data_IF_034512104037
#
_entry.id   IF_034512104037
#
_cell.length_a   1.000
_cell.length_b   1.000
_cell.length_c   1.000
_cell.angle_alpha   90.00
_cell.angle_beta   90.00
_cell.angle_gamma   90.00
#
_symmetry.space_group_name_H-M   'P 1'
#
loop_
_entity.id
_entity.type
_entity.pdbx_description
1 polymer ?
#
# COMPACT_ATOMS: atom_id res chain seq x y z
N UNK A 1 -35.20 0.25 -38.58
CA UNK A 1 -35.08 -1.28 -39.20
C UNK A 1 -34.63 -1.25 -40.65
N UNK A 2 -34.00 -2.00 -41.15
CA UNK A 2 -32.38 -1.73 -40.54
C UNK A 2 -32.02 -1.96 -41.89
N UNK A 3 -30.33 -1.12 -41.88
CA UNK A 3 -29.25 -0.84 -42.57
C UNK A 3 -27.76 -2.12 -41.74
N UNK A 4 -27.65 -2.85 -42.53
CA UNK A 4 -26.41 -3.32 -41.75
C UNK A 4 -24.94 -2.52 -42.57
N UNK A 5 -24.37 -2.51 -41.29
CA UNK A 5 -22.66 -2.16 -41.83
C UNK A 5 -22.26 -3.06 -41.20
N UNK A 6 -20.72 -4.09 -41.81
CA UNK A 6 -19.85 -4.63 -40.91
C UNK A 6 -18.81 -3.73 -41.23
N UNK A 7 -17.25 -4.41 -40.17
CA UNK A 7 -15.96 -3.69 -39.90
C UNK A 7 -15.54 -2.18 -39.38
N UNK A 8 -14.79 -2.08 -38.61
CA UNK A 8 -13.91 -2.86 -38.50
C UNK A 8 -13.49 -2.23 -36.73
N UNK A 9 -12.96 -3.35 -36.36
CA UNK A 9 -12.76 -3.05 -34.21
C UNK A 9 -11.39 -3.85 -34.27
N UNK A 10 -10.42 -3.36 -33.89
CA UNK A 10 -9.35 -3.19 -33.48
C UNK A 10 -8.62 -2.39 -32.83
N UNK A 11 -8.21 -2.83 -31.57
CA UNK A 11 -7.50 -3.63 -30.98
C UNK A 11 -7.18 -4.11 -29.41
N UNK A 12 -8.48 -4.53 -28.52
CA UNK A 12 -8.70 -5.03 -27.45
C UNK A 12 -8.79 -6.36 -28.26
N UNK A 13 -7.37 -7.03 -28.34
CA UNK A 13 -7.66 -8.66 -28.87
C UNK A 13 -8.00 -9.98 -27.76
N UNK A 14 -8.56 -10.78 -27.85
CA UNK A 14 -8.37 -11.80 -26.84
C UNK A 14 -8.18 -13.06 -27.23
N UNK A 15 -7.08 -13.61 -26.15
CA UNK A 15 -6.17 -14.78 -26.14
C UNK A 15 -7.02 -16.28 -26.51
N UNK A 16 -6.58 -16.89 -27.23
CA UNK A 16 -7.20 -18.22 -27.21
C UNK A 16 -6.06 -19.41 -26.78
N UNK A 17 -6.39 -20.23 -25.80
CA UNK A 17 -5.45 -21.25 -25.42
C UNK A 17 -4.92 -22.40 -26.04
N UNK A 18 -3.64 -22.68 -25.82
CA UNK A 18 -2.27 -23.42 -26.40
C UNK A 18 -2.36 -24.71 -25.55
N UNK A 19 -2.13 -26.10 -26.33
CA UNK A 19 -2.56 -26.74 -25.25
C UNK A 19 -1.13 -27.54 -24.70
N UNK A 20 -1.76 -28.41 -23.80
CA UNK A 20 -0.59 -28.83 -23.17
C UNK A 20 0.80 -29.94 -23.44
N UNK A 21 1.81 -29.76 -22.32
CA UNK A 21 3.32 -30.89 -22.36
C UNK A 21 3.10 -31.51 -21.43
N UNK A 22 3.12 -33.04 -21.40
CA UNK A 22 3.50 -33.97 -20.31
C UNK A 22 4.60 -34.63 -19.73
N UNK A 23 4.90 -34.88 -18.73
CA UNK A 23 5.68 -35.59 -17.73
C UNK A 23 7.29 -35.57 -17.49
N UNK A 24 8.05 -35.59 -17.09
CA UNK A 24 8.58 -36.82 -16.58
C UNK A 24 9.39 -36.77 -14.98
N UNK A 25 9.39 -37.79 -14.58
CA UNK A 25 9.46 -38.44 -13.42
C UNK A 25 11.28 -38.53 -13.00
N UNK A 26 11.47 -38.15 -12.09
CA UNK A 26 12.64 -39.21 -11.32
C UNK A 26 12.70 -38.78 -9.55
N UNK A 27 13.84 -40.36 -9.30
CA UNK A 27 13.47 -40.75 -8.26
C UNK A 27 15.42 -40.77 -7.07
N UNK A 28 15.02 -40.76 -6.40
CA UNK A 28 16.07 -41.58 -5.36
C UNK A 28 16.83 -41.47 -4.91
N UNK A 29 17.99 -40.95 -3.40
CA UNK A 29 19.15 -41.37 -3.06
C UNK A 29 19.15 -41.04 -1.76
N UNK A 30 18.76 -42.58 -1.08
CA UNK A 30 19.23 -42.63 0.22
C UNK A 30 21.16 -42.77 0.61
N UNK A 31 21.35 -42.39 1.38
CA UNK A 31 22.56 -42.67 2.38
C UNK A 31 22.43 -42.55 3.76
N UNK A 32 22.90 -43.95 4.78
CA UNK A 32 22.57 -43.87 6.03
C UNK A 32 24.46 -43.43 6.85
N UNK A 33 24.67 -42.89 7.94
CA UNK A 33 26.01 -43.49 9.17
C UNK A 33 25.13 -43.14 10.83
N UNK A 34 25.12 -43.72 11.04
CA UNK A 34 25.49 -44.31 12.15
C UNK A 34 26.53 -43.54 13.37
N UNK A 35 25.79 -43.30 14.13
CA UNK A 35 25.96 -43.31 15.47
C UNK A 35 27.56 -43.23 16.14
N UNK A 36 27.58 -42.38 17.12
CA UNK A 36 28.36 -42.91 18.89
C UNK A 36 27.60 -42.11 19.78
N UNK A 37 27.67 -42.80 20.85
CA UNK A 37 27.26 -42.25 21.96
C UNK A 37 29.01 -42.34 22.85
N UNK A 38 28.64 -40.87 23.67
CA UNK A 38 29.77 -40.48 24.96
C UNK A 38 29.15 -39.89 25.93
N UNK A 39 27.85 -40.01 27.03
CA UNK A 39 28.64 -40.17 28.04
C UNK A 39 29.21 -38.84 28.90
N UNK A 40 28.13 -38.37 29.96
CA UNK A 40 28.81 -37.29 30.42
C UNK A 40 29.63 -37.43 31.83
N UNK A 41 30.18 -36.11 32.11
CA UNK A 41 30.58 -36.41 33.62
C UNK A 41 29.79 -35.39 34.76
N UNK A 42 29.27 -35.82 35.40
CA UNK A 42 28.70 -34.62 37.05
C UNK A 42 29.49 -33.30 37.02
N UNK A 43 28.85 -32.30 37.35
CA UNK A 43 29.89 -31.15 37.69
C UNK A 43 28.99 -30.55 38.92
N UNK A 44 29.16 -30.72 40.29
CA UNK A 44 28.38 -30.36 41.74
C UNK A 44 28.13 -28.67 41.68
N UNK A 45 27.57 -28.29 41.81
CA UNK A 45 27.47 -26.58 41.93
C UNK A 45 26.43 -26.32 43.12
N UNK A 46 26.41 -26.03 43.98
CA UNK A 46 25.67 -25.06 45.04
C UNK A 46 24.40 -24.54 44.86
N UNK A 47 23.78 -24.94 46.14
CA UNK A 47 22.22 -23.98 45.87
C UNK A 47 22.41 -22.83 46.76
N UNK A 48 21.80 -21.27 46.16
CA UNK A 48 21.57 -20.44 46.71
C UNK A 48 22.40 -19.53 46.11
N UNK A 49 21.98 -18.30 44.95
CA UNK A 49 21.95 -17.47 44.33
C UNK A 49 20.72 -17.24 43.91
N UNK A 50 19.84 -16.06 44.07
CA UNK A 50 18.61 -15.86 43.35
C UNK A 50 18.64 -15.73 41.77
N UNK A 51 18.19 -16.39 41.40
CA UNK A 51 17.71 -15.72 39.53
C UNK A 51 17.70 -14.51 39.10
N UNK A 52 18.40 -13.58 38.76
CA UNK A 52 18.11 -12.47 38.02
C UNK A 52 16.54 -12.87 37.45
N UNK A 53 15.75 -12.44 37.04
CA UNK A 53 14.32 -13.14 36.33
C UNK A 53 14.85 -13.20 34.19
N UNK A 54 14.98 -14.18 33.95
CA UNK A 54 15.07 -14.44 32.42
C UNK A 54 13.99 -13.92 32.10
N UNK A 55 12.94 -13.38 32.76
CA UNK A 55 12.08 -12.81 31.68
C UNK A 55 12.34 -11.63 30.69
N UNK A 56 13.90 -10.90 31.04
CA UNK A 56 14.17 -9.60 30.46
C UNK A 56 14.57 -9.59 29.46
N UNK A 57 14.86 -10.75 28.24
CA UNK A 57 15.68 -11.23 27.33
C UNK A 57 14.13 -11.66 25.98
N UNK A 58 12.84 -10.89 26.42
CA UNK A 58 12.06 -11.30 25.23
C UNK A 58 11.90 -10.51 24.57
N UNK A 59 12.86 -10.57 23.13
CA UNK A 59 12.63 -8.85 22.18
C UNK A 59 10.96 -9.09 21.42
N UNK A 60 10.70 -8.18 21.71
CA UNK A 60 8.85 -7.89 21.44
C UNK A 60 9.33 -7.52 19.78
N UNK A 61 8.32 -7.27 19.22
CA UNK A 61 7.99 -7.25 17.93
C UNK A 61 6.71 -6.82 17.58
N UNK A 62 6.31 -5.29 16.57
CA UNK A 62 4.83 -4.91 16.74
C UNK A 62 5.34 -4.15 14.93
N UNK A 63 4.97 -4.86 13.55
CA UNK A 63 4.77 -4.41 12.91
C UNK A 63 6.14 -4.29 12.38
N UNK A 64 6.89 -3.07 12.01
CA UNK A 64 8.41 -3.02 11.59
C UNK A 64 9.31 -2.60 12.68
N UNK A 65 8.39 -2.59 13.83
CA UNK A 65 9.57 -1.85 15.17
C UNK A 65 9.80 -3.00 16.03
N UNK A 66 11.40 -3.85 16.30
CA UNK A 66 11.32 -4.39 17.42
C UNK A 66 11.52 -3.07 18.73
N UNK A 67 11.26 -3.67 19.78
CA UNK A 67 11.01 -3.32 20.94
C UNK A 67 11.89 -3.88 21.93
N UNK A 68 13.14 -3.29 22.45
CA UNK A 68 13.97 -3.53 23.00
C UNK A 68 13.63 -3.28 24.74
N UNK A 69 14.76 -4.33 25.27
CA UNK A 69 14.32 -4.36 27.07
C UNK A 69 14.68 -2.66 27.49
N UNK A 70 15.19 -1.45 26.85
CA UNK A 70 14.95 -0.20 27.27
C UNK A 70 13.66 0.07 26.84
N UNK A 71 13.14 0.55 25.79
CA UNK A 71 11.87 0.77 24.96
C UNK A 71 10.70 0.49 25.85
N UNK A 72 10.60 -1.35 26.57
CA UNK A 72 9.67 -2.09 27.62
C UNK A 72 10.29 -0.91 28.21
N UNK A 73 10.72 -1.00 28.98
CA UNK A 73 11.16 -0.44 30.63
C UNK A 73 10.62 0.68 31.12
N UNK A 74 11.00 1.82 29.53
CA UNK A 74 10.34 2.92 29.34
C UNK A 74 8.66 3.17 29.17
N UNK A 75 8.09 2.10 28.34
CA UNK A 75 6.96 1.95 28.24
C UNK A 75 6.28 1.98 29.55
N UNK A 76 6.59 0.54 30.72
CA UNK A 76 5.92 0.48 31.43
C UNK A 76 6.02 1.39 32.97
N UNK A 77 7.25 1.86 33.04
CA UNK A 77 7.89 3.28 33.69
C UNK A 77 6.21 4.36 33.03
N UNK A 78 6.34 4.90 32.03
CA UNK A 78 5.94 6.36 31.69
C UNK A 78 3.70 5.58 31.63
N UNK A 79 3.42 4.51 31.39
CA UNK A 79 2.55 4.18 31.55
C UNK A 79 1.91 3.98 33.17
N UNK A 80 3.00 3.75 34.12
CA UNK A 80 2.29 4.09 35.56
C UNK A 80 2.96 5.18 36.63
N UNK A 81 3.79 6.25 35.37
CA UNK A 81 3.51 7.65 36.18
C UNK A 81 2.32 8.21 35.58
N UNK A 82 1.67 7.78 34.86
CA UNK A 82 0.58 8.42 34.13
C UNK A 82 -0.67 7.86 34.08
N UNK A 83 -1.34 7.15 35.07
CA UNK A 83 -2.22 6.53 35.45
C UNK A 83 -3.56 6.85 34.98
N UNK A 84 -3.85 8.16 34.56
CA UNK A 84 -5.05 8.93 34.18
C UNK A 84 -5.22 9.89 33.10
N UNK A 85 -3.99 9.18 32.55
CA UNK A 85 -4.02 10.15 30.80
C UNK A 85 -4.72 9.19 30.15
N UNK A 86 -5.38 9.69 29.17
CA UNK A 86 -6.50 8.95 27.84
C UNK A 86 -5.87 8.09 27.51
N UNK A 87 -5.75 6.73 27.15
CA UNK A 87 -5.15 5.97 25.80
C UNK A 87 -4.93 6.32 24.47
N UNK A 88 -5.68 7.39 23.79
CA UNK A 88 -5.24 8.20 23.36
C UNK A 88 -4.17 8.48 23.23
N UNK A 89 -4.29 9.94 23.96
CA UNK A 89 -3.04 10.54 24.43
C UNK A 89 -1.73 10.04 25.00
N UNK A 90 -1.77 8.68 25.27
CA UNK A 90 -1.05 8.23 26.31
C UNK A 90 0.15 7.64 24.99
N UNK A 91 -1.33 6.65 23.94
CA UNK A 91 -0.46 5.89 22.98
C UNK A 91 0.51 6.65 21.98
N UNK A 92 -0.24 8.31 21.75
CA UNK A 92 0.73 9.57 20.96
C UNK A 92 1.67 9.55 21.48
N UNK A 93 2.42 10.19 22.60
CA UNK A 93 3.02 10.29 23.65
C UNK A 93 4.31 9.66 23.90
N UNK A 94 3.64 8.02 23.26
CA UNK A 94 4.63 6.91 23.43
C UNK A 94 5.38 6.69 21.95
N UNK A 95 4.21 6.99 21.34
CA UNK A 95 4.93 6.63 19.43
C UNK A 95 6.02 8.04 19.44
N UNK A 96 5.99 9.27 20.14
CA UNK A 96 6.64 10.89 19.65
C UNK A 96 7.56 10.06 20.81
N UNK A 97 7.97 9.83 21.72
CA UNK A 97 9.18 9.35 22.42
C UNK A 97 9.58 8.17 22.16
N UNK A 98 9.22 7.38 21.80
CA UNK A 98 10.28 6.50 20.82
C UNK A 98 10.53 6.18 19.31
N UNK A 99 10.17 7.55 18.89
CA UNK A 99 10.39 8.23 17.43
C UNK A 99 9.29 7.00 16.94
N UNK A 100 7.96 6.61 17.34
CA UNK A 100 7.30 5.38 16.25
C UNK A 100 6.21 6.42 15.18
N UNK A 101 6.82 6.80 14.33
CA UNK A 101 6.67 7.68 13.50
C UNK A 101 6.06 7.08 12.24
N UNK A 102 5.21 7.45 11.45
CA UNK A 102 5.10 7.24 9.78
C UNK A 102 6.19 8.19 9.08
N UNK A 103 6.23 7.94 7.87
CA UNK A 103 6.88 9.09 6.87
C UNK A 103 6.72 10.34 6.97
N UNK A 104 5.41 10.70 7.00
CA UNK A 104 4.51 12.14 7.23
C UNK A 104 4.79 12.95 8.59
N UNK A 105 5.96 11.77 9.58
CA UNK A 105 5.67 12.57 10.97
C UNK A 105 4.72 11.95 11.96
N UNK A 106 3.93 11.25 11.62
CA UNK A 106 2.32 11.02 12.41
C UNK A 106 2.47 9.67 13.04
N UNK A 107 2.22 10.03 14.31
CA UNK A 107 2.36 8.91 15.60
C UNK A 107 1.80 7.68 15.01
N UNK A 108 2.17 6.47 14.81
CA UNK A 108 1.83 4.93 14.88
C UNK A 108 0.68 4.51 15.91
N UNK A 109 -0.31 5.51 16.28
CA UNK A 109 -1.52 5.16 17.38
C UNK A 109 -1.61 3.69 17.10
N UNK A 110 -2.28 3.08 15.74
CA UNK A 110 -2.96 1.84 15.50
C UNK A 110 -1.74 0.46 16.22
N UNK A 111 -0.37 1.37 15.84
CA UNK A 111 0.40 0.00 16.10
C UNK A 111 0.72 -0.02 17.06
N UNK A 112 1.14 0.58 17.79
CA UNK A 112 1.32 1.29 19.41
C UNK A 112 0.01 0.75 20.17
N UNK A 113 -1.35 1.34 19.83
CA UNK A 113 -2.39 0.34 20.62
C UNK A 113 -2.30 -0.92 20.65
N UNK A 114 -2.06 -1.77 19.26
CA UNK A 114 -1.75 -3.22 19.25
C UNK A 114 -0.63 -3.79 20.05
N UNK A 115 0.18 -2.86 20.18
CA UNK A 115 1.43 -3.54 20.45
C UNK A 115 1.10 -3.67 22.70
N UNK A 116 0.27 -2.58 22.96
CA UNK A 116 0.19 -2.17 24.42
C UNK A 116 -0.74 -2.69 24.79
N UNK A 117 -1.77 -3.29 24.06
CA UNK A 117 -3.19 -4.95 23.86
C UNK A 117 -2.18 -6.29 24.03
N UNK A 118 -1.04 -6.34 23.33
CA UNK A 118 -0.40 -7.46 23.54
C UNK A 118 0.60 -7.50 24.76
N UNK A 119 0.97 -6.43 25.27
CA UNK A 119 1.79 -6.91 26.26
C UNK A 119 1.06 -6.47 27.87
N UNK A 120 -0.09 -6.52 27.54
CA UNK A 120 -1.44 -5.96 28.66
C UNK A 120 -1.70 -7.41 29.05
N UNK A 121 -2.54 -8.16 27.20
CA UNK A 121 -2.85 -9.74 27.71
C UNK A 121 -1.29 -10.42 28.29
N UNK A 122 0.06 -9.98 27.82
CA UNK A 122 1.31 -10.78 28.32
C UNK A 122 1.46 -10.65 29.80
N UNK A 123 0.64 -9.91 30.59
CA UNK A 123 0.62 -9.64 32.01
C UNK A 123 2.05 -8.25 31.97
N UNK A 124 2.51 -8.03 31.04
CA UNK A 124 4.33 -7.06 31.41
C UNK A 124 3.75 -5.51 31.81
N UNK A 125 2.28 -4.99 31.55
CA UNK A 125 2.08 -3.59 31.79
C UNK A 125 0.77 -3.59 32.30
N UNK A 126 -0.28 -2.61 33.13
CA UNK A 126 -1.23 -2.52 33.29
C UNK A 126 -1.91 -1.01 32.99
N UNK A 127 -2.65 -1.46 31.78
CA UNK A 127 -3.27 -0.04 31.15
C UNK A 127 -4.24 1.27 32.25
N UNK A 128 -4.06 2.02 32.06
CA UNK A 128 -5.06 2.77 32.20
C UNK A 128 -6.71 2.10 32.16
N UNK A 129 -7.49 1.95 32.67
CA UNK A 129 -9.18 1.66 32.25
C UNK A 129 -9.48 2.86 31.26
N UNK A 130 -10.01 1.83 30.13
CA UNK A 130 -11.01 2.49 29.64
C UNK A 130 -11.65 3.79 29.96
N UNK A 131 -11.54 5.29 30.16
CA UNK A 131 -12.46 5.69 30.27
C UNK A 131 -13.44 6.09 29.46
N UNK A 132 -14.43 5.25 29.21
CA UNK A 132 -15.44 5.64 28.54
C UNK A 132 -15.79 7.57 28.12
N UNK A 133 -15.24 7.51 27.18
CA UNK A 133 -15.31 9.06 26.16
C UNK A 133 -16.32 8.35 25.67
N UNK A 134 -17.44 9.88 26.43
CA UNK A 134 -18.87 9.82 26.13
C UNK A 134 -19.22 9.16 24.95
N UNK A 135 -19.91 8.34 24.45
CA UNK A 135 -19.68 7.87 22.94
C UNK A 135 -20.30 9.41 21.93
N UNK A 136 -18.86 9.64 21.08
CA UNK A 136 -18.92 10.26 20.33
C UNK A 136 -19.86 9.36 19.47
N UNK A 137 -20.84 9.91 18.37
CA UNK A 137 -21.91 9.04 17.89
C UNK A 137 -21.03 8.60 16.74
N UNK A 138 -20.98 7.13 16.60
CA UNK A 138 -20.78 6.59 15.29
C UNK A 138 -18.96 7.04 14.91
N UNK A 139 -19.18 6.58 13.45
CA UNK A 139 -18.85 7.25 12.62
C UNK A 139 -19.65 8.30 12.44
N UNK A 140 -19.24 9.76 12.25
CA UNK A 140 -19.94 10.36 12.25
C UNK A 140 -19.83 10.07 10.38
N UNK A 141 -20.63 9.36 9.80
CA UNK A 141 -20.89 10.22 8.90
C UNK A 141 -20.48 11.61 8.63
N UNK A 142 -19.40 12.08 8.08
CA UNK A 142 -19.11 13.64 7.83
C UNK A 142 -20.75 14.04 7.23
N UNK A 143 -21.24 14.83 8.43
CA UNK A 143 -22.39 15.36 7.99
C UNK A 143 -21.43 16.30 7.05
N UNK A 144 -22.00 16.11 5.28
CA UNK A 144 -21.34 17.05 4.54
C UNK A 144 -21.59 18.23 4.62
N UNK A 145 -20.17 18.94 5.19
CA UNK A 145 -20.53 20.70 5.42
C UNK A 145 -21.24 21.31 4.22
N UNK A 146 -22.62 21.54 5.07
CA UNK A 146 -24.08 21.50 4.39
C UNK A 146 -24.03 23.14 3.45
N UNK A 147 -22.42 23.53 3.14
CA UNK A 147 -21.78 24.81 2.35
C UNK A 147 -20.92 24.58 1.63
N UNK A 148 -20.44 23.33 1.13
CA UNK A 148 -19.65 23.30 0.06
C UNK A 148 -21.10 23.53 -1.10
N UNK A 149 -20.79 23.82 -2.22
CA UNK A 149 -21.66 24.09 -3.29
C UNK A 149 -21.83 22.80 -3.81
N UNK A 150 -22.46 21.88 -4.81
CA UNK A 150 -22.78 20.81 -5.24
C UNK A 150 -21.63 20.46 -6.30
N UNK A 151 -20.91 19.61 -5.98
CA UNK A 151 -19.86 19.03 -6.97
C UNK A 151 -20.06 19.13 -8.68
N UNK A 152 -19.49 19.77 -9.08
CA UNK A 152 -19.68 20.36 -10.63
C UNK A 152 -19.66 18.86 -11.17
N UNK A 153 -21.34 18.62 -11.89
CA UNK A 153 -21.54 17.49 -12.71
C UNK A 153 -20.47 16.92 -13.59
N UNK A 154 -20.71 15.38 -13.34
CA UNK A 154 -19.72 14.79 -14.47
C UNK A 154 -20.01 15.35 -15.84
N UNK A 155 -18.88 16.12 -16.85
CA UNK A 155 -19.46 16.34 -17.72
C UNK A 155 -20.43 15.40 -18.70
N UNK A 156 -21.29 16.29 -18.94
CA UNK A 156 -22.54 15.44 -19.51
C UNK A 156 -23.06 16.41 -20.87
N UNK A 157 -22.73 15.70 -22.44
CA UNK A 157 -22.30 14.45 -22.67
C UNK A 157 -20.93 14.44 -22.15
N UNK A 158 -20.50 12.86 -21.84
CA UNK A 158 -18.73 12.68 -21.82
C UNK A 158 -18.42 12.85 -22.78
N UNK A 159 -16.90 13.59 -22.91
CA UNK A 159 -15.83 14.01 -24.11
C UNK A 159 -15.78 13.01 -24.85
N UNK A 160 -16.53 13.18 -26.13
CA UNK A 160 -16.14 12.49 -27.23
C UNK A 160 -14.75 12.60 -27.72
N UNK A 161 -13.69 11.94 -28.23
CA UNK A 161 -12.60 12.88 -28.56
C UNK A 161 -11.80 11.62 -29.18
N UNK A 162 -11.33 11.93 -30.73
CA UNK A 162 -11.01 10.54 -31.50
C UNK A 162 -9.65 11.29 -32.14
N UNK A 163 -8.19 11.13 -32.36
CA UNK A 163 -7.49 11.93 -33.44
C UNK A 163 -6.29 11.71 -31.89
N UNK A 164 -5.13 11.82 -32.91
CA UNK A 164 -3.54 11.28 -32.39
C UNK A 164 -3.79 12.82 -30.98
N UNK A 165 -2.84 12.51 -30.30
CA UNK A 165 -2.53 13.38 -28.94
C UNK A 165 -2.02 14.98 -29.10
N UNK A 166 -1.00 15.22 -30.34
CA UNK A 166 -1.04 16.59 -30.37
C UNK A 166 -2.03 17.37 -30.71
N UNK A 167 -3.69 17.07 -31.03
CA UNK A 167 -5.03 17.83 -31.08
C UNK A 167 -5.74 17.92 -30.24
N UNK A 168 -5.33 17.30 -28.88
CA UNK A 168 -6.10 17.41 -27.69
C UNK A 168 -5.19 19.02 -27.01
N UNK A 169 -4.17 19.42 -27.42
CA UNK A 169 -3.66 20.40 -26.83
C UNK A 169 -2.60 19.75 -25.81
N UNK A 170 -2.28 20.77 -24.93
CA UNK A 170 -1.63 20.10 -23.79
C UNK A 170 -2.07 19.94 -22.31
N UNK A 171 -2.12 18.29 -22.56
CA UNK A 171 -2.66 17.62 -21.42
C UNK A 171 -1.88 17.86 -20.22
N UNK A 172 -2.33 17.72 -19.42
CA UNK A 172 -1.66 18.03 -18.07
C UNK A 172 -2.42 17.20 -16.40
N UNK A 173 -1.36 17.01 -15.76
CA UNK A 173 -1.88 16.16 -14.70
C UNK A 173 -2.06 16.73 -13.16
N UNK A 174 -3.13 17.78 -13.25
CA UNK A 174 -3.59 18.35 -11.99
C UNK A 174 -4.07 17.85 -10.58
N UNK A 175 -3.17 17.97 -9.46
CA UNK A 175 -3.40 17.21 -8.08
C UNK A 175 -4.80 18.31 -7.55
N UNK A 176 -5.85 17.05 -7.34
CA UNK A 176 -6.74 17.41 -6.73
C UNK A 176 -6.36 17.78 -5.25
N UNK A 177 -6.48 18.84 -5.03
CA UNK A 177 -6.68 19.56 -3.67
C UNK A 177 -7.75 20.15 -2.73
N UNK A 178 -8.50 20.57 -3.44
CA UNK A 178 -9.93 20.85 -3.10
C UNK A 178 -11.05 19.95 -2.75
N UNK A 179 -12.00 20.10 -2.38
CA UNK A 179 -12.49 18.98 -1.95
C UNK A 179 -13.77 18.68 -3.01
N UNK A 180 -14.20 19.50 -3.21
CA UNK A 180 -15.06 19.79 -4.75
C UNK A 180 -14.34 18.63 -6.15
N UNK A 181 -12.89 18.50 -6.45
CA UNK A 181 -12.66 18.34 -7.08
C UNK A 181 -11.88 16.33 -6.80
N UNK A 182 -12.14 16.04 -5.40
CA UNK A 182 -11.88 15.00 -5.13
C UNK A 182 -13.24 14.52 -5.42
N UNK A 183 -14.17 14.58 -4.97
CA UNK A 183 -15.81 14.43 -5.03
C UNK A 183 -15.75 13.80 -6.44
N UNK A 184 -15.75 15.10 -7.59
CA UNK A 184 -15.52 14.65 -8.91
C UNK A 184 -14.85 13.52 -9.22
N UNK A 185 -13.73 13.24 -9.30
CA UNK A 185 -13.03 11.59 -9.58
C UNK A 185 -13.47 10.99 -8.67
N UNK A 186 -14.21 10.48 -7.10
CA UNK A 186 -14.88 9.79 -6.46
C UNK A 186 -16.28 9.49 -7.39
N UNK A 187 -17.01 10.10 -8.06
CA UNK A 187 -17.94 10.12 -8.71
C UNK A 187 -17.58 9.31 -10.24
N UNK A 188 -16.65 9.99 -10.84
CA UNK A 188 -16.47 9.50 -11.92
C UNK A 188 -15.78 7.50 -12.27
N UNK A 189 -14.84 7.84 -10.78
CA UNK A 189 -14.45 6.37 -10.39
C UNK A 189 -15.15 5.37 -10.56
N UNK A 190 -16.74 5.86 -9.63
CA UNK A 190 -17.84 5.04 -9.16
C UNK A 190 -18.56 4.78 -10.43
N UNK A 191 -18.83 5.53 -11.33
CA UNK A 191 -19.76 5.44 -12.69
C UNK A 191 -18.83 4.72 -13.80
N UNK A 192 -17.91 5.06 -13.94
CA UNK A 192 -17.25 4.53 -15.11
C UNK A 192 -15.52 3.72 -15.13
N UNK A 193 -15.30 3.58 -13.91
CA UNK A 193 -14.25 2.68 -13.52
C UNK A 193 -14.32 0.93 -13.29
N UNK A 194 -13.78 -0.04 -13.87
CA UNK A 194 -14.93 -1.37 -13.51
C UNK A 194 -14.70 -1.96 -12.52
N UNK A 195 -13.80 -1.20 -11.46
CA UNK A 195 -13.75 -1.63 -9.91
C UNK A 195 -14.49 -0.48 -9.00
N UNK A 196 -15.23 0.28 -9.81
CA UNK A 196 -16.39 1.12 -8.90
C UNK A 196 -15.06 1.99 -8.19
N UNK A 197 -15.36 3.28 -7.59
CA UNK A 197 -14.95 3.73 -6.19
C UNK A 197 -14.71 2.72 -4.99
N UNK A 198 -13.74 2.80 -4.20
CA UNK A 198 -13.73 2.44 -2.81
C UNK A 198 -12.23 3.17 -2.19
N UNK A 199 -12.64 3.28 -1.09
CA UNK A 199 -12.43 3.83 0.14
C UNK A 199 -10.68 4.07 -0.34
N UNK A 200 -9.59 4.62 -0.73
CA UNK A 200 -7.73 4.30 -0.08
C UNK A 200 -7.70 4.02 0.69
N UNK A 201 -6.59 2.87 1.36
CA UNK A 201 -6.19 2.86 2.45
C UNK A 201 -4.17 3.82 2.34
N UNK A 202 -4.12 4.09 3.70
CA UNK A 202 -3.02 4.90 4.01
C UNK A 202 -2.63 6.11 3.44
N UNK A 203 -1.55 6.58 2.59
CA UNK A 203 -1.35 8.15 2.16
C UNK A 203 -2.29 7.99 0.22
N UNK A 204 -2.89 8.72 0.09
CA UNK A 204 -3.58 8.29 -1.64
C UNK A 204 -3.49 9.84 -1.61
N UNK A 205 -3.63 10.28 -3.06
CA UNK A 205 -3.96 11.26 -4.02
C UNK A 205 -5.12 10.98 -4.92
N UNK A 206 -5.54 12.08 -5.21
CA UNK A 206 -5.88 12.18 -7.21
C UNK A 206 -5.50 13.31 -7.92
N UNK A 207 -5.77 12.81 -9.46
CA UNK A 207 -5.20 13.28 -10.07
C UNK A 207 -6.04 13.76 -10.78
N UNK A 208 -6.87 14.33 -11.52
CA UNK A 208 -7.78 15.27 -12.75
C UNK A 208 -6.69 14.92 -14.32
N UNK A 209 -7.12 14.34 -15.21
CA UNK A 209 -6.56 14.37 -16.66
C UNK A 209 -6.96 15.29 -17.24
N UNK A 210 -6.38 16.73 -17.69
CA UNK A 210 -7.22 17.98 -18.14
C UNK A 210 -6.28 18.11 -19.40
N UNK A 211 -7.03 18.29 -20.50
CA UNK A 211 -6.69 18.70 -21.59
C UNK A 211 -6.79 20.11 -21.49
N UNK A 212 -6.41 21.48 -22.77
CA UNK A 212 -7.00 23.05 -22.74
C UNK A 212 -8.67 22.77 -22.02
N UNK A 213 -9.13 22.19 -23.27
CA UNK A 213 -10.82 22.41 -22.91
C UNK A 213 -11.24 21.04 -21.89
N UNK A 214 -10.45 20.22 -22.10
CA UNK A 214 -11.46 19.03 -21.66
C UNK A 214 -10.69 18.44 -20.37
N UNK A 215 -11.94 18.04 -19.43
CA UNK A 215 -11.48 16.94 -18.25
C UNK A 215 -11.71 15.24 -18.76
N UNK A 216 -10.70 14.80 -19.13
CA UNK A 216 -10.41 13.66 -19.74
C UNK A 216 -10.21 12.02 -19.18
N UNK A 217 -10.26 12.29 -17.50
CA UNK A 217 -10.24 11.46 -16.53
C UNK A 217 -9.59 11.69 -15.51
N UNK A 218 -9.31 10.58 -14.59
CA UNK A 218 -8.72 10.77 -13.17
C UNK A 218 -7.54 9.37 -12.69
N UNK A 219 -6.34 9.66 -12.20
CA UNK A 219 -6.01 8.99 -11.07
C UNK A 219 -6.20 9.16 -9.69
N UNK A 220 -6.16 7.64 -9.56
CA UNK A 220 -6.28 7.10 -7.71
C UNK A 220 -4.82 6.70 -7.26
N UNK A 221 -3.83 7.25 -6.58
CA UNK A 221 -3.20 6.57 -5.98
C UNK A 221 -2.93 6.32 -4.59
N UNK A 222 -2.61 5.14 -3.75
CA UNK A 222 -2.93 5.29 -2.43
C UNK A 222 -1.77 4.05 -2.01
N UNK A 223 -1.60 3.80 -0.87
CA UNK A 223 -0.73 2.92 -0.33
C UNK A 223 -0.39 1.78 -0.97
N UNK A 224 0.63 1.08 -1.13
CA UNK A 224 1.20 -0.12 -1.85
C UNK A 224 0.37 -1.02 -1.01
N UNK A 225 0.20 -2.49 -1.86
CA UNK A 225 0.07 -3.79 -1.20
C UNK A 225 0.52 -4.32 -0.47
N UNK A 226 0.19 -4.96 1.06
CA UNK A 226 1.08 -5.38 1.96
C UNK A 226 2.26 -6.38 1.66
N UNK A 227 2.22 -7.16 0.73
CA UNK A 227 2.58 -8.30 0.56
C UNK A 227 3.13 -8.35 -0.78
N UNK A 228 4.14 -8.66 -1.64
CA UNK A 228 3.52 -9.34 -3.14
C UNK A 228 5.41 -9.84 -3.77
N UNK A 229 5.13 -11.52 -3.22
CA UNK A 229 6.82 -11.80 -3.71
C UNK A 229 6.99 -11.55 -4.39
N UNK A 230 6.71 -10.74 -6.19
CA UNK A 230 7.52 -10.48 -7.15
C UNK A 230 8.12 -9.15 -6.88
N UNK A 231 7.54 -8.26 -6.24
CA UNK A 231 7.58 -6.99 -6.02
C UNK A 231 9.36 -7.28 -5.32
N UNK A 232 9.24 -8.48 -4.22
CA UNK A 232 9.70 -8.01 -2.71
C UNK A 232 11.09 -9.03 -3.13
N UNK A 233 11.34 -9.95 -4.10
CA UNK A 233 12.37 -10.75 -5.30
C UNK A 233 12.86 -9.54 -5.85
N UNK A 234 12.24 -7.96 -6.67
CA UNK A 234 13.01 -7.56 -7.81
C UNK A 234 13.24 -6.35 -6.43
N UNK A 235 12.99 -6.07 -5.52
CA UNK A 235 13.80 -5.27 -4.79
C UNK A 235 14.83 -5.58 -3.66
N UNK A 236 14.71 -6.47 -3.28
CA UNK A 236 16.02 -7.83 -2.82
C UNK A 236 15.50 -6.94 -1.05
N UNK A 237 14.69 -6.54 -0.46
CA UNK A 237 14.87 -6.55 1.18
C UNK A 237 14.09 -7.23 1.77
N UNK A 238 14.44 -7.59 2.66
CA UNK A 238 13.92 -8.43 4.14
C UNK A 238 12.38 -8.12 4.31
N UNK A 239 11.72 -8.98 4.96
CA UNK A 239 10.19 -8.52 5.44
C UNK A 239 10.37 -7.67 6.60
N UNK A 240 11.41 -7.35 6.97
CA UNK A 240 11.67 -6.29 8.19
C UNK A 240 11.38 -4.94 7.27
N UNK A 241 12.66 -4.91 6.74
CA UNK A 241 12.91 -3.78 5.69
C UNK A 241 11.40 -3.03 4.98
N UNK A 242 10.60 -4.56 4.33
CA UNK A 242 9.26 -4.26 3.58
C UNK A 242 8.14 -4.04 4.66
N UNK A 243 8.51 -4.11 5.93
CA UNK A 243 7.36 -3.36 6.90
C UNK A 243 7.43 -2.52 7.19
N UNK A 244 9.17 -1.65 7.40
CA UNK A 244 9.18 -0.70 7.17
C UNK A 244 9.44 0.42 6.56
N UNK A 245 9.96 0.33 5.29
CA UNK A 245 10.14 0.70 3.98
C UNK A 245 8.80 1.01 2.84
N UNK A 246 7.59 0.33 3.49
CA UNK A 246 6.30 -0.34 2.36
C UNK A 246 5.64 1.57 2.11
N UNK A 247 5.89 2.16 3.40
CA UNK A 247 4.74 3.61 2.98
C UNK A 247 5.60 4.41 1.82
N UNK A 248 6.91 4.09 1.20
CA UNK A 248 7.69 4.71 0.48
C UNK A 248 7.46 4.19 -0.82
N UNK A 249 6.18 3.13 -0.99
CA UNK A 249 5.70 2.49 -2.02
C UNK A 249 4.43 2.57 -2.36
N UNK A 250 4.13 3.38 -3.47
CA UNK A 250 2.32 3.94 -3.96
C UNK A 250 2.35 2.94 -4.63
N UNK A 251 0.37 2.81 -4.52
CA UNK A 251 0.34 1.72 -5.79
C UNK A 251 -0.85 2.80 -6.66
N UNK A 252 -0.71 2.75 -7.30
CA UNK A 252 -1.40 3.45 -8.59
C UNK A 252 -2.86 2.59 -9.19
N UNK A 253 -3.45 2.68 -7.64
CA UNK A 253 -5.16 1.70 -7.49
C UNK A 253 -6.35 1.88 -8.72
N UNK A 254 -6.04 3.27 -9.38
CA UNK A 254 -7.32 3.56 -10.29
C UNK A 254 -6.43 4.38 -11.40
N UNK A 255 -6.86 4.03 -12.44
CA UNK A 255 -6.32 4.60 -13.83
C UNK A 255 -7.81 4.69 -14.44
N UNK A 256 -8.53 6.24 -14.69
CA UNK A 256 -9.47 6.31 -15.66
C UNK A 256 -9.05 6.92 -16.61
N UNK A 257 -9.40 6.75 -18.01
CA UNK A 257 -9.36 7.87 -19.06
C UNK A 257 -11.79 7.58 -19.06
N UNK A 258 -11.97 8.68 -19.92
CA UNK A 258 -13.35 8.51 -20.04
C UNK A 258 -13.43 7.38 -21.30
N UNK A 259 -14.56 6.53 -21.13
CA UNK A 259 -14.94 5.68 -22.34
C UNK A 259 -14.69 6.20 -23.60
N UNK A 260 -15.30 7.90 -24.03
CA UNK A 260 -14.91 8.62 -25.48
C UNK A 260 -14.07 9.27 -25.73
N UNK A 261 -12.94 9.14 -25.05
CA UNK A 261 -11.44 9.60 -24.88
C UNK A 261 -10.30 8.50 -25.68
N UNK A 262 -10.70 8.57 -27.31
CA UNK A 262 -10.20 7.46 -27.95
C UNK A 262 -9.05 8.51 -28.62
N UNK A 263 -8.01 8.39 -27.59
CA UNK A 263 -6.72 8.95 -28.45
C UNK A 263 -5.06 7.87 -27.91
N UNK A 264 -4.96 7.50 -29.57
CA UNK A 264 -3.27 7.05 -29.02
C UNK A 264 -2.65 7.61 -28.27
N UNK A 265 -2.02 6.63 -27.26
CA UNK A 265 -0.39 7.01 -26.61
C UNK A 265 -1.10 7.77 -25.04
N UNK A 266 -1.99 8.57 -25.13
CA UNK A 266 -2.75 9.62 -24.12
C UNK A 266 -2.30 9.19 -22.48
N UNK A 267 -2.60 7.51 -22.90
CA UNK A 267 -2.57 6.66 -21.26
C UNK A 267 -1.12 6.92 -21.18
N UNK A 268 -0.48 6.31 -21.42
CA UNK A 268 1.26 6.50 -21.31
C UNK A 268 2.04 7.73 -21.26
N UNK A 269 1.40 8.73 -22.14
CA UNK A 269 1.53 10.14 -21.55
C UNK A 269 1.35 10.57 -20.50
N UNK A 270 0.36 10.36 -20.23
CA UNK A 270 0.02 10.58 -18.48
C UNK A 270 0.88 9.57 -17.53
N UNK A 271 1.18 8.33 -17.90
CA UNK A 271 1.54 7.44 -16.67
C UNK A 271 3.12 8.27 -16.55
N UNK A 272 3.73 8.55 -17.78
CA UNK A 272 5.17 9.37 -17.78
C UNK A 272 4.54 11.04 -17.44
N UNK A 273 3.90 11.61 -17.47
CA UNK A 273 3.65 12.86 -16.40
C UNK A 273 3.66 12.65 -14.99
N UNK A 274 2.94 11.64 -14.38
CA UNK A 274 2.56 11.05 -13.27
C UNK A 274 4.10 10.63 -12.47
N UNK A 275 4.60 9.81 -13.27
CA UNK A 275 6.17 9.81 -12.64
C UNK A 275 7.01 10.77 -12.66
N UNK A 276 6.83 12.04 -13.03
CA UNK A 276 8.24 13.02 -13.32
C UNK A 276 7.13 13.91 -11.77
N UNK A 277 6.22 14.53 -11.88
CA UNK A 277 5.81 15.04 -10.92
C UNK A 277 5.24 14.36 -9.17
N UNK A 278 4.64 13.07 -9.19
CA UNK A 278 4.05 12.72 -7.89
C UNK A 278 5.21 12.47 -7.04
N UNK A 279 6.76 12.64 -7.33
CA UNK A 279 7.54 13.00 -6.13
C UNK A 279 7.63 14.46 -5.35
N UNK A 280 7.06 15.33 -6.26
CA UNK A 280 6.87 16.91 -5.64
C UNK A 280 6.05 16.85 -4.77
N UNK A 281 4.65 16.48 -5.68
CA UNK A 281 3.55 16.62 -5.40
C UNK A 281 3.02 15.71 -3.89
N UNK A 282 3.76 14.34 -4.00
CA UNK A 282 3.66 13.81 -3.00
C UNK A 282 4.37 14.22 -1.50
N UNK A 283 5.68 15.09 -1.66
CA UNK A 283 5.91 15.75 -0.59
C UNK A 283 5.38 16.68 0.08
N UNK A 284 4.83 17.68 -0.82
CA UNK A 284 4.05 18.73 -0.76
C UNK A 284 2.97 18.80 0.08
N UNK A 285 2.23 17.49 0.12
CA UNK A 285 0.80 17.16 0.52
C UNK A 285 1.29 16.33 1.87
N UNK A 286 2.15 15.50 1.76
CA UNK A 286 2.28 14.69 2.61
C UNK A 286 3.92 14.44 3.45
N UNK A 287 5.06 15.71 3.16
CA UNK A 287 6.38 15.25 3.55
C UNK A 287 6.80 14.42 3.36
N UNK A 288 7.02 13.76 2.42
CA UNK A 288 8.05 12.95 2.21
C UNK A 288 7.86 12.03 0.69
N UNK A 289 8.59 12.34 0.02
CA UNK A 289 8.99 11.64 -1.37
C UNK A 289 9.14 10.06 -1.78
N UNK A 290 7.66 9.31 -2.47
CA UNK A 290 7.70 8.09 -2.70
C UNK A 290 9.02 7.47 -3.52
N UNK A 291 9.45 6.74 -3.30
CA UNK A 291 10.37 5.80 -4.29
C UNK A 291 9.85 4.73 -5.36
N UNK A 292 8.87 4.65 -5.31
CA UNK A 292 8.74 3.16 -6.27
C UNK A 292 7.00 3.51 -6.46
N UNK A 293 6.65 3.31 -7.39
CA UNK A 293 5.21 3.05 -8.09
C UNK A 293 4.82 1.83 -8.34
N UNK A 294 3.41 1.37 -7.87
CA UNK A 294 3.24 -0.12 -8.64
C UNK A 294 1.59 -0.24 -8.94
N UNK A 295 1.14 -0.81 -10.15
CA UNK A 295 0.06 -1.39 -10.67
C UNK A 295 -0.10 -2.78 -10.65
N UNK A 296 -1.56 -2.91 -10.91
CA UNK A 296 -2.09 -4.27 -10.72
C UNK A 296 -3.36 -3.98 -11.94
N UNK A 297 -2.57 -4.87 -13.36
CA UNK A 297 -3.22 -5.00 -14.53
C UNK A 297 -3.90 -6.18 -14.54
N UNK A 298 -5.60 -6.54 -14.84
CA UNK A 298 -6.13 -7.92 -15.33
C UNK A 298 -5.51 -7.96 -16.68
N UNK A 299 -5.05 -9.34 -16.44
CA UNK A 299 -4.69 -9.43 -18.14
C UNK A 299 -5.87 -10.35 -18.92
N UNK A 300 -6.74 -10.42 -18.26
CA UNK A 300 -8.31 -10.74 -18.68
C UNK A 300 -8.91 -9.65 -19.70
N UNK A 301 -8.45 -8.34 -19.85
CA UNK A 301 -9.05 -7.17 -19.92
C UNK A 301 -7.95 -6.53 -20.54
N UNK A 302 -7.05 -5.99 -20.49
CA UNK A 302 -5.82 -5.49 -20.28
C UNK A 302 -4.45 -6.24 -20.29
N UNK A 303 -3.67 -5.26 -21.67
CA UNK A 303 -2.56 -6.08 -22.16
C UNK A 303 -1.56 -5.17 -21.14
N UNK A 304 -1.82 -4.18 -20.41
CA UNK A 304 -0.63 -3.39 -19.74
C UNK A 304 -0.04 -2.15 -20.71
N UNK A 305 -0.07 -2.35 -22.27
CA UNK A 305 0.32 -1.40 -22.93
C UNK A 305 1.03 0.01 -22.65
N UNK A 306 0.34 0.23 -21.86
CA UNK A 306 0.53 1.91 -21.64
C UNK A 306 1.82 2.04 -20.88
N UNK A 307 1.68 0.97 -19.74
CA UNK A 307 2.11 1.24 -18.28
C UNK A 307 3.72 0.68 -18.88
N UNK A 308 3.80 -0.27 -20.35
CA UNK A 308 4.96 -0.78 -20.93
C UNK A 308 5.76 0.66 -21.92
N UNK A 309 4.97 1.44 -22.80
CA UNK A 309 4.89 2.68 -23.11
C UNK A 309 5.45 3.94 -22.36
N UNK A 310 4.84 3.84 -20.88
CA UNK A 310 5.36 4.51 -19.94
C UNK A 310 6.99 3.96 -19.28
N UNK A 311 7.31 3.18 -20.16
CA UNK A 311 8.69 2.82 -18.96
C UNK A 311 8.36 2.46 -17.74
N UNK A 312 6.68 1.28 -16.87
CA UNK A 312 7.33 0.34 -16.22
C UNK A 312 7.46 -1.16 -16.87
N UNK A 313 8.30 -1.81 -15.72
CA UNK A 313 8.66 -3.05 -15.85
C UNK A 313 7.15 -3.90 -15.04
N UNK A 314 7.24 -4.99 -15.91
CA UNK A 314 6.89 -5.96 -15.68
C UNK A 314 7.42 -7.12 -14.83
N UNK A 315 6.78 -7.02 -13.05
CA UNK A 315 7.42 -7.99 -12.22
C UNK A 315 7.14 -9.27 -12.40
N UNK A 316 6.26 -9.75 -12.62
CA UNK A 316 5.61 -10.67 -13.18
C UNK A 316 3.64 -10.95 -12.51
N UNK A 317 3.83 -11.81 -11.80
CA UNK A 317 2.22 -11.82 -11.32
C UNK A 317 1.68 -12.10 -9.99
N UNK A 318 0.63 -11.74 -9.60
CA UNK A 318 0.30 -11.94 -8.03
C UNK A 318 -0.21 -13.05 -8.23
N UNK A 319 0.13 -13.50 -7.14
CA UNK A 319 -0.38 -14.98 -6.66
C UNK A 319 -2.22 -14.76 -6.96
N UNK A 320 -2.94 -13.94 -6.64
CA UNK A 320 -4.41 -13.82 -6.86
C UNK A 320 -4.91 -14.35 -5.20
N UNK A 321 -3.86 -14.29 -4.46
CA UNK A 321 -4.57 -14.39 -3.05
C UNK A 321 -4.58 -13.28 -2.30
N UNK A 322 -5.64 -12.88 -1.63
CA UNK A 322 -6.10 -12.01 -0.44
C UNK A 322 -5.16 -11.84 0.46
N UNK A 323 -5.19 -11.21 1.37
CA UNK A 323 -4.74 -11.25 3.07
C UNK A 323 -4.92 -12.26 3.54
N UNK A 324 -4.38 -13.17 3.87
CA UNK A 324 -5.17 -14.12 4.39
C UNK A 324 -6.08 -13.56 6.03
N UNK A 325 -6.89 -13.47 6.30
CA UNK A 325 -7.71 -13.44 7.58
C UNK A 325 -8.39 -14.75 8.34
N UNK A 326 -7.79 -14.88 9.70
CA UNK A 326 -9.13 -15.80 10.00
C UNK A 326 -10.00 -16.38 9.28
N UNK A 327 -10.44 -16.74 8.77
CA UNK A 327 -12.02 -17.64 8.50
C UNK A 327 -12.04 -17.16 7.29
N UNK A 328 -11.42 -16.23 6.36
CA UNK A 328 -11.57 -15.91 4.87
C UNK A 328 -10.73 -15.82 4.14
N UNK A 329 -11.45 -16.61 3.32
CA UNK A 329 -10.72 -17.35 1.72
C UNK A 329 -10.68 -16.15 0.77
N UNK A 330 -9.90 -15.16 0.28
CA UNK A 330 -10.20 -14.47 -0.80
C UNK A 330 -9.16 -14.84 -2.21
N UNK A 331 -9.93 -15.49 -2.95
CA UNK A 331 -9.68 -16.03 -3.84
C UNK A 331 -9.83 -14.78 -5.31
N UNK A 332 -8.68 -14.20 -6.41
CA UNK A 332 -8.98 -13.40 -7.59
C UNK A 332 -7.72 -13.97 -8.32
N UNK A 333 -8.05 -13.53 -9.32
CA UNK A 333 -7.60 -13.72 -10.39
C UNK A 333 -5.95 -13.66 -10.85
N UNK A 334 -4.99 -13.89 -10.83
CA UNK A 334 -3.40 -13.32 -10.96
C UNK A 334 -3.63 -12.48 -11.74
N UNK A 335 -2.83 -10.44 -11.60
CA UNK A 335 -3.02 -9.76 -11.85
C UNK A 335 -1.06 -10.07 -12.77
N UNK A 336 -1.39 -8.87 -13.69
CA UNK A 336 0.16 -8.39 -13.84
C UNK A 336 0.33 -7.47 -13.09
N UNK A 337 1.92 -7.61 -12.78
CA UNK A 337 2.16 -6.67 -11.52
C UNK A 337 3.41 -5.71 -12.53
N UNK A 338 2.94 -4.38 -12.28
CA UNK A 338 3.95 -3.56 -12.77
C UNK A 338 4.42 -2.84 -12.14
N UNK A 339 5.69 -1.70 -11.99
CA UNK A 339 6.42 -1.13 -11.25
C UNK A 339 7.21 0.05 -11.91
N UNK A 340 7.33 1.08 -11.34
CA UNK A 340 8.16 2.22 -11.55
C UNK A 340 8.97 2.88 -10.65
N UNK A 341 10.50 2.31 -10.64
CA UNK A 341 10.80 3.44 -10.13
C UNK A 341 10.83 4.98 -10.12
N UNK A 342 11.02 5.69 -9.05
CA UNK A 342 10.90 7.27 -9.38
C UNK A 342 12.48 7.96 -9.23
N UNK A 343 13.03 7.52 -8.69
CA UNK A 343 14.56 7.68 -8.34
C UNK A 343 15.70 5.92 -9.13
N UNK A 344 16.89 6.81 -9.55
CA UNK A 344 17.37 5.14 -9.45
C UNK A 344 18.37 4.70 -8.15
N UNK A 345 18.26 4.95 -6.90
CA UNK A 345 19.11 4.37 -5.88
C UNK A 345 17.76 3.71 -5.48
N UNK A 346 16.46 3.69 -5.93
CA UNK A 346 15.54 3.20 -4.67
C UNK A 346 15.25 1.61 -4.09
N UNK A 347 15.95 1.27 -5.12
CA UNK A 347 16.20 -0.44 -4.03
C UNK A 347 17.06 0.28 -3.07
N UNK A 348 18.36 0.75 -2.69
CA UNK A 348 19.51 0.81 -1.77
C UNK A 348 18.60 1.88 -0.77
N UNK A 349 17.92 2.74 -1.09
CA UNK A 349 17.01 3.47 -0.31
C UNK A 349 15.80 2.36 0.81
N UNK A 350 15.42 1.72 -0.15
CA UNK A 350 13.92 0.69 0.31
C UNK A 350 14.84 -0.31 0.90
N UNK A 351 15.71 -0.88 0.81
CA UNK A 351 16.76 -1.70 1.71
C UNK A 351 17.27 -1.16 2.93
N UNK A 352 17.35 0.31 3.21
CA UNK A 352 17.51 0.99 4.41
C UNK A 352 17.04 0.57 5.72
N UNK A 353 17.87 0.73 6.54
CA UNK A 353 17.32 0.68 7.55
C UNK A 353 16.59 1.84 8.35
N UNK A 354 16.81 3.08 7.99
CA UNK A 354 16.32 4.49 8.45
C UNK A 354 16.02 4.84 6.96
N UNK A 355 14.87 4.65 6.51
CA UNK A 355 14.26 5.67 5.69
C UNK A 355 13.48 6.78 6.41
N UNK A 356 13.37 8.15 6.80
CA UNK A 356 13.13 8.93 7.13
C UNK A 356 12.20 9.88 6.41
N UNK A 357 11.40 10.76 6.24
CA UNK A 357 10.85 11.37 5.71
C UNK A 357 11.49 12.79 5.63
N UNK A 358 12.03 13.49 4.75
CA UNK A 358 12.33 15.25 5.14
C UNK A 358 10.98 16.08 5.13
N UNK A 359 10.80 16.92 5.94
CA UNK A 359 9.88 17.18 5.90
C UNK A 359 8.98 18.65 5.19
#
# INVERSE_FOLDING_TARGET
MPTALTHDLQSLTPVRPAGKAKKVFAKAGRSRRRRRETIEPESFCRPDAPCMHDQDRTTWWQGDREITPEDLAYIRAFTARFPGLARSELTATLCEHLDWLTPAGRPKIDACTKLLTRLEAAGQLRRPALRQEKSHPGPRVRAALATSPLPDPLPDPLPTLAGPLCALGGVRLRLAREARDEQRCNDALARHHPLGYKQPFGYWARYLIESAEHWLGCVLLSGAAKALSARERWIGWSDRQRLANLPWVLNNSRFLLFPGVMVPNLASHVLGQLARQVGDDWQARWGYRPLLLETFVDPRQYRGSCYRGAGWELLGRTSGAGLVRPGKHYHTHPKLLFAKPLQADFRARLCSSSLRGQP
#
